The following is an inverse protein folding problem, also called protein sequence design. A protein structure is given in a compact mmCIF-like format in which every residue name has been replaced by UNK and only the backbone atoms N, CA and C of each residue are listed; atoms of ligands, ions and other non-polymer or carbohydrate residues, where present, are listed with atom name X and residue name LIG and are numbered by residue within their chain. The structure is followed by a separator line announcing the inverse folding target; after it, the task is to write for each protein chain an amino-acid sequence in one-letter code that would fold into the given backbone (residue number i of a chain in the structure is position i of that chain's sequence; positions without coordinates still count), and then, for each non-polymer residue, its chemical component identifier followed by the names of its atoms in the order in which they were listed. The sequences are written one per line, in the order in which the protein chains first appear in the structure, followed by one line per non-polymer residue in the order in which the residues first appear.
data_IF_020297864068
#
_entry.id   IF_020297864068
#
_cell.length_a   1.000
_cell.length_b   1.000
_cell.length_c   1.000
_cell.angle_alpha   90.00
_cell.angle_beta   90.00
_cell.angle_gamma   90.00
#
_symmetry.space_group_name_H-M   'P 1'
#
loop_
_entity.id
_entity.type
_entity.pdbx_description
1 polymer ?
#
# COMPACT_ATOMS: atom_id res chain seq x y z
N UNK A 1 1.78 -30.99 4.80
CA UNK A 1 0.79 -30.75 3.44
C UNK A 1 0.29 -29.38 3.73
N UNK A 2 0.80 -28.66 3.08
CA UNK A 2 -0.31 -27.34 2.80
C UNK A 2 -0.73 -27.09 1.61
N UNK A 3 -2.06 -27.35 1.41
CA UNK A 3 -3.14 -27.46 0.37
C UNK A 3 -3.15 -26.15 0.04
N UNK A 4 -2.38 -25.88 -1.36
CA UNK A 4 -2.43 -24.85 -2.19
C UNK A 4 -3.94 -24.35 -2.93
N UNK A 5 -4.59 -23.39 -1.63
CA UNK A 5 -6.31 -23.47 -2.38
C UNK A 5 -6.35 -22.58 -3.46
N UNK A 6 -6.62 -23.44 -4.86
CA UNK A 6 -6.66 -22.47 -6.02
C UNK A 6 -7.69 -21.61 -6.34
N UNK A 7 -7.27 -20.03 -5.96
CA UNK A 7 -8.66 -19.41 -5.53
C UNK A 7 -8.34 -18.87 -7.42
N UNK A 8 -10.25 -18.74 -7.62
CA UNK A 8 -10.49 -18.28 -8.92
C UNK A 8 -10.43 -16.85 -9.02
N UNK A 9 -10.14 -16.54 -10.58
CA UNK A 9 -10.32 -14.92 -10.73
C UNK A 9 -11.01 -13.87 -9.56
N UNK A 10 -10.51 -13.02 -9.91
CA UNK A 10 -11.23 -11.88 -8.84
C UNK A 10 -12.48 -11.93 -9.10
N UNK A 11 -13.30 -11.68 -8.30
CA UNK A 11 -15.23 -11.22 -8.65
C UNK A 11 -15.42 -9.75 -8.99
N UNK A 12 -15.07 -8.98 -10.08
CA UNK A 12 -15.33 -7.55 -10.21
C UNK A 12 -16.41 -6.86 -9.63
N UNK A 13 -17.67 -7.98 -9.79
CA UNK A 13 -18.87 -7.51 -9.27
C UNK A 13 -18.52 -7.12 -7.05
N UNK A 14 -17.46 -8.04 -6.68
CA UNK A 14 -17.55 -7.56 -5.16
C UNK A 14 -16.53 -6.83 -4.55
N UNK A 15 -15.53 -6.19 -5.75
CA UNK A 15 -14.74 -5.49 -6.01
C UNK A 15 -15.24 -4.16 -6.27
N UNK A 16 -16.18 -4.39 -7.02
CA UNK A 16 -17.26 -2.83 -7.34
C UNK A 16 -17.98 -2.58 -5.53
N UNK A 17 -18.44 -3.51 -5.12
CA UNK A 17 -19.26 -3.64 -4.03
C UNK A 17 -18.34 -3.30 -2.76
N UNK A 18 -17.01 -3.76 -3.05
CA UNK A 18 -15.82 -3.36 -2.01
C UNK A 18 -15.80 -1.80 -2.19
N UNK A 19 -15.36 -1.49 -3.32
CA UNK A 19 -15.27 0.30 -3.69
C UNK A 19 -16.60 1.09 -3.20
N UNK A 20 -17.76 0.66 -3.36
CA UNK A 20 -18.96 1.79 -3.27
C UNK A 20 -19.10 1.30 -1.33
N UNK A 21 -18.61 0.87 -0.63
CA UNK A 21 -18.80 0.32 0.71
C UNK A 21 -17.61 1.28 1.26
N UNK A 22 -16.60 1.17 0.37
CA UNK A 22 -15.25 1.96 0.83
C UNK A 22 -15.56 3.73 0.42
N UNK A 23 -16.51 4.26 -0.26
CA UNK A 23 -16.53 5.40 -0.64
C UNK A 23 -18.08 6.02 0.32
N UNK A 24 -18.98 5.20 1.09
CA UNK A 24 -19.85 5.30 1.81
C UNK A 24 -19.60 5.60 3.06
N UNK A 25 -18.65 4.58 3.24
CA UNK A 25 -18.00 4.65 4.49
C UNK A 25 -16.90 5.69 4.95
N UNK A 26 -15.97 6.20 4.08
CA UNK A 26 -15.71 7.62 4.15
C UNK A 26 -16.63 8.93 4.04
N UNK A 27 -17.74 9.01 3.75
CA UNK A 27 -18.65 9.89 4.41
C UNK A 27 -18.97 9.95 5.69
N UNK A 28 -18.82 9.10 6.60
CA UNK A 28 -19.14 9.07 7.73
C UNK A 28 -17.83 9.37 8.44
N UNK A 29 -18.43 9.69 9.90
CA UNK A 29 -17.22 9.84 10.98
C UNK A 29 -16.50 8.55 11.85
N UNK A 30 -16.15 7.48 10.11
CA UNK A 30 -15.27 6.16 11.15
C UNK A 30 -14.16 6.75 10.99
N UNK A 31 -13.32 5.47 12.51
CA UNK A 31 -11.91 5.75 11.92
C UNK A 31 -11.40 5.05 10.80
N UNK A 32 -10.46 5.67 10.75
CA UNK A 32 -9.42 5.39 9.35
C UNK A 32 -8.60 4.12 9.06
N UNK A 33 -8.29 3.57 10.01
CA UNK A 33 -8.32 1.82 10.26
C UNK A 33 -9.09 0.73 10.20
N UNK A 34 -10.19 1.24 10.71
CA UNK A 34 -11.52 0.12 10.46
C UNK A 34 -11.95 0.36 8.88
N UNK A 35 -11.94 1.53 8.56
CA UNK A 35 -12.47 1.89 7.06
C UNK A 35 -11.46 0.77 6.14
N UNK A 36 -10.14 1.05 6.43
CA UNK A 36 -9.08 0.60 5.26
C UNK A 36 -9.37 -1.08 5.82
N UNK A 37 -9.26 -1.35 7.20
CA UNK A 37 -9.60 -2.82 7.59
C UNK A 37 -10.24 -3.74 6.73
N UNK A 38 -12.15 -2.93 6.61
CA UNK A 38 -13.14 -3.42 5.93
C UNK A 38 -13.23 -3.24 4.57
N UNK A 39 -12.34 -2.44 3.96
CA UNK A 39 -11.77 -2.59 2.51
C UNK A 39 -11.28 -3.31 2.35
N UNK A 40 -10.07 -4.32 2.82
CA UNK A 40 -9.08 -5.23 2.25
C UNK A 40 -9.25 -6.51 2.62
N UNK A 41 -10.07 -6.31 3.86
CA UNK A 41 -10.83 -7.60 3.75
C UNK A 41 -11.94 -8.09 2.60
N UNK A 42 -13.07 -7.10 2.41
CA UNK A 42 -13.51 -7.27 1.40
C UNK A 42 -12.77 -7.94 0.27
N UNK A 43 -11.59 -6.98 0.00
CA UNK A 43 -11.18 -7.15 -1.52
C UNK A 43 -10.00 -8.43 -1.60
N UNK A 44 -10.31 -9.38 -0.10
CA UNK A 44 -9.63 -10.34 -0.43
C UNK A 44 -10.92 -11.43 -0.10
N UNK A 45 -11.84 -11.07 0.59
CA UNK A 45 -12.80 -12.05 0.03
C UNK A 45 -13.81 -11.69 -1.20
N UNK A 46 -13.33 -11.27 -2.11
CA UNK A 46 -13.03 -11.40 -3.46
C UNK A 46 -12.59 -11.58 -4.50
N UNK A 47 -11.25 -12.43 -4.09
CA UNK A 47 -10.65 -13.21 -4.42
C UNK A 47 -9.01 -12.74 -5.03
N UNK A 48 -9.01 -11.50 -4.41
CA UNK A 48 -7.52 -10.72 -4.49
C UNK A 48 -6.83 -10.86 -3.44
N UNK A 49 -5.66 -11.67 -3.58
CA UNK A 49 -4.39 -12.32 -2.32
C UNK A 49 -3.80 -11.53 -1.96
N UNK A 50 -4.39 -10.49 -1.14
CA UNK A 50 -3.53 -9.49 -0.44
C UNK A 50 -3.22 -9.85 0.93
N UNK A 51 -1.54 -10.08 0.64
CA UNK A 51 -0.76 -10.42 1.95
C UNK A 51 -0.43 -9.29 2.87
N UNK A 52 0.09 -8.29 1.90
CA UNK A 52 -0.33 -7.06 2.88
C UNK A 52 -0.39 -6.10 2.14
N UNK A 53 -0.83 -4.96 2.43
CA UNK A 53 -1.39 -3.49 2.22
C UNK A 53 -0.64 -2.58 2.59
N UNK A 54 0.15 -1.81 2.19
CA UNK A 54 0.74 -0.18 3.12
C UNK A 54 -0.14 0.89 1.73
N UNK A 55 -0.90 1.89 2.88
CA UNK A 55 -1.17 3.24 2.10
C UNK A 55 -0.45 4.18 3.10
N UNK A 56 0.24 5.51 1.75
CA UNK A 56 0.91 6.69 2.99
C UNK A 56 -0.62 7.68 2.70
N UNK A 57 -0.53 8.02 3.30
CA UNK A 57 -1.69 9.52 2.80
C UNK A 57 -1.03 10.80 3.51
N UNK A 58 -0.95 11.94 3.13
CA UNK A 58 -0.78 13.09 3.27
C UNK A 58 -1.25 13.93 4.33
N UNK A 59 -0.77 14.18 5.68
CA UNK A 59 -1.99 15.06 6.21
C UNK A 59 -1.57 16.35 6.74
N UNK A 60 -2.53 17.08 7.50
CA UNK A 60 -2.20 19.04 7.66
C UNK A 60 -1.98 18.53 9.16
N UNK A 61 -0.47 17.94 9.73
CA UNK A 61 -0.41 17.92 10.95
C UNK A 61 0.82 18.64 10.93
N UNK A 62 1.01 19.75 12.11
CA UNK A 62 2.53 20.19 12.44
C UNK A 62 3.81 19.32 12.51
N UNK A 63 3.82 18.32 13.47
CA UNK A 63 4.74 17.84 13.65
C UNK A 63 5.06 16.38 12.32
N UNK A 64 4.20 16.17 11.86
CA UNK A 64 3.60 14.64 10.55
C UNK A 64 3.29 15.48 9.49
N UNK A 65 4.00 14.73 8.54
CA UNK A 65 3.65 14.92 6.96
C UNK A 65 2.79 14.31 6.31
N UNK A 66 2.91 12.76 6.87
CA UNK A 66 2.00 11.80 6.52
C UNK A 66 2.07 10.51 7.50
N UNK A 67 0.79 10.22 7.10
CA UNK A 67 0.61 8.56 8.05
C UNK A 67 0.82 7.25 7.12
N UNK A 68 1.75 6.70 7.43
CA UNK A 68 1.30 5.10 6.77
C UNK A 68 0.65 4.03 7.69
N UNK A 69 -0.14 3.37 6.71
CA UNK A 69 -1.09 2.69 7.73
C UNK A 69 -0.55 1.36 6.51
N UNK A 70 -0.46 0.75 7.62
CA UNK A 70 -0.28 -1.05 7.07
C UNK A 70 -1.18 -2.06 7.59
N UNK A 71 -1.80 -2.64 6.35
CA UNK A 71 -3.05 -3.45 7.32
C UNK A 71 -2.33 -5.30 6.60
N UNK A 72 -2.32 -6.21 7.33
CA UNK A 72 -2.02 -7.71 7.27
C UNK A 72 -3.37 -8.54 7.87
N UNK A 73 -3.71 -9.59 7.06
CA UNK A 73 -4.58 -10.38 7.69
C UNK A 73 -4.18 -11.02 8.91
N UNK A 74 -4.93 -11.13 9.55
CA UNK A 74 -5.21 -11.62 11.09
C UNK A 74 -4.34 -10.42 12.39
N UNK A 75 -3.67 -9.36 11.52
CA UNK A 75 -3.16 -8.50 12.67
C UNK A 75 -4.04 -7.01 12.58
N UNK A 76 -4.59 -7.07 11.58
CA UNK A 76 -4.96 -5.67 11.65
C UNK A 76 -4.38 -4.57 11.02
N UNK A 77 -4.56 -3.41 11.55
CA UNK A 77 -4.22 -2.55 11.13
C UNK A 77 -3.12 -1.81 11.94
N UNK A 78 -1.92 -1.30 11.40
CA UNK A 78 -0.93 -0.45 12.18
C UNK A 78 -0.45 1.12 11.57
N UNK A 79 -0.57 1.89 12.42
CA UNK A 79 -0.33 3.23 11.54
C UNK A 79 1.01 3.44 11.97
N UNK A 80 1.66 4.57 11.44
CA UNK A 80 3.02 4.91 11.63
C UNK A 80 2.97 6.80 11.62
N UNK A 81 3.38 7.45 11.87
CA UNK A 81 3.60 8.81 11.55
C UNK A 81 5.08 9.02 10.80
N UNK A 82 5.14 9.90 9.66
CA UNK A 82 6.14 10.22 8.89
C UNK A 82 6.24 11.46 9.51
N UNK A 83 7.28 12.37 9.91
CA UNK A 83 7.64 13.73 10.41
C UNK A 83 7.80 14.70 8.74
N UNK A 84 7.91 15.99 9.03
CA UNK A 84 8.60 16.67 8.05
C UNK A 84 9.90 16.43 7.94
N UNK A 85 10.67 16.09 6.49
CA UNK A 85 12.15 16.93 6.65
C UNK A 85 12.73 17.64 6.61
N UNK A 86 13.70 17.63 7.38
CA UNK A 86 14.71 18.03 8.08
C UNK A 86 15.64 19.10 7.16
N UNK A 87 15.15 19.75 6.27
CA UNK A 87 15.86 20.62 5.51
C UNK A 87 15.75 19.80 4.56
N UNK A 88 16.92 19.58 3.56
CA UNK A 88 16.92 18.87 2.23
C UNK A 88 17.32 17.29 1.80
N UNK A 89 17.19 17.01 3.49
CA UNK A 89 17.57 15.59 3.89
C UNK A 89 16.24 14.72 3.58
N UNK A 90 16.94 14.03 2.90
CA UNK A 90 15.47 12.80 2.32
C UNK A 90 15.69 11.69 2.96
N UNK A 91 14.96 10.92 3.81
CA UNK A 91 14.80 9.70 4.41
C UNK A 91 15.93 8.79 3.38
N UNK A 92 16.55 7.76 3.93
CA UNK A 92 16.83 6.95 3.49
C UNK A 92 16.05 5.81 2.42
N UNK A 93 15.40 5.14 3.46
CA UNK A 93 14.22 4.37 3.54
C UNK A 93 13.12 5.23 2.60
N UNK A 94 13.08 6.33 2.50
CA UNK A 94 11.90 6.82 1.61
C UNK A 94 12.75 7.14 -0.19
N UNK A 95 13.93 7.34 0.05
CA UNK A 95 14.87 7.33 -0.92
C UNK A 95 14.99 5.86 -2.06
N UNK A 96 15.22 5.04 -0.91
CA UNK A 96 15.27 3.64 -1.76
C UNK A 96 14.18 3.02 -1.76
N UNK A 97 12.74 3.63 -1.57
CA UNK A 97 11.00 2.88 -1.99
C UNK A 97 10.74 2.93 -3.41
N UNK A 98 10.06 1.92 -3.54
CA UNK A 98 9.18 2.16 -5.13
C UNK A 98 8.95 3.75 -5.10
N UNK A 99 8.44 4.39 -3.70
CA UNK A 99 7.13 5.56 -3.59
C UNK A 99 8.27 6.80 -3.98
N UNK A 100 9.72 6.42 -3.94
CA UNK A 100 10.78 7.68 -4.29
C UNK A 100 10.97 7.63 -6.44
N UNK A 101 10.95 6.48 -6.41
CA UNK A 101 10.68 6.44 -7.98
C UNK A 101 9.27 6.89 -8.42
N UNK A 102 8.51 6.34 -8.15
CA UNK A 102 7.06 7.13 -9.05
C UNK A 102 7.29 8.63 -8.83
N UNK A 103 7.31 8.85 -7.63
CA UNK A 103 7.36 10.32 -7.23
C UNK A 103 8.06 11.39 -8.82
N UNK A 104 9.95 10.60 -8.22
CA UNK A 104 11.21 11.34 -9.18
C UNK A 104 10.12 10.91 -10.90
N UNK A 105 10.00 10.15 -11.14
CA UNK A 105 9.73 9.58 -12.59
C UNK A 105 8.47 10.08 -12.87
N UNK A 106 7.49 10.76 -12.37
CA UNK A 106 5.97 10.70 -12.45
C UNK A 106 5.44 9.54 -13.37
N UNK A 107 5.59 8.84 -12.55
CA UNK A 107 4.87 7.08 -13.09
C UNK A 107 4.12 6.92 -12.14
N UNK A 108 2.59 5.93 -12.68
CA UNK A 108 1.54 6.01 -11.52
C UNK A 108 1.51 4.82 -10.72
N UNK A 109 2.40 3.59 -11.50
CA UNK A 109 2.34 2.29 -10.81
C UNK A 109 3.91 1.63 -10.75
N UNK A 110 4.34 0.98 -10.11
CA UNK A 110 5.33 -0.30 -10.40
C UNK A 110 4.73 -1.42 -10.19
N UNK A 111 4.70 -2.69 -11.01
CA UNK A 111 4.54 -3.86 -10.73
C UNK A 111 5.61 -4.50 -10.94
N UNK A 112 6.11 -5.54 -9.54
CA UNK A 112 7.57 -6.36 -9.77
C UNK A 112 7.12 -7.90 -9.52
N UNK A 113 7.29 -9.23 -10.60
CA UNK A 113 7.10 -10.41 -9.21
C UNK A 113 8.16 -10.21 -8.71
N UNK A 114 8.01 -10.79 -7.47
CA UNK A 114 9.27 -11.16 -6.51
C UNK A 114 9.85 -13.01 -7.00
N UNK A 115 11.02 -12.73 -7.69
CA UNK A 115 11.70 -13.63 -8.04
C UNK A 115 13.12 -13.35 -8.36
N UNK A 116 13.91 -14.52 -8.03
CA UNK A 116 15.16 -14.46 -8.87
C UNK A 116 15.94 -14.30 -7.83
N UNK A 117 17.63 -14.20 -8.22
CA UNK A 117 18.82 -13.85 -7.42
C UNK A 117 19.39 -12.48 -7.77
N UNK A 118 18.35 -11.42 -6.79
CA UNK A 118 19.16 -10.27 -6.58
C UNK A 118 18.14 -9.50 -6.00
N UNK A 119 16.58 -10.19 -5.25
CA UNK A 119 15.91 -9.27 -4.64
C UNK A 119 16.48 -8.73 -3.30
N UNK A 120 15.88 -6.86 -3.65
CA UNK A 120 16.41 -6.21 -3.04
C UNK A 120 17.34 -5.18 -3.45
N UNK A 121 17.86 -5.06 -5.06
CA UNK A 121 18.92 -4.82 -5.22
C UNK A 121 18.03 -3.68 -5.91
N UNK A 122 16.77 -4.25 -6.40
CA UNK A 122 16.39 -2.57 -7.15
C UNK A 122 15.45 -1.88 -5.83
N UNK A 123 14.71 -2.44 -5.01
CA UNK A 123 14.01 -1.82 -3.76
C UNK A 123 14.20 -2.99 -3.00
N UNK A 124 14.47 -2.63 -1.30
CA UNK A 124 14.67 -3.35 -0.53
C UNK A 124 13.24 -4.08 0.12
N UNK A 125 12.82 -3.54 0.10
CA UNK A 125 11.24 -3.94 0.43
C UNK A 125 11.31 -5.01 -0.50
N UNK A 126 11.13 -5.45 -1.56
CA UNK A 126 11.37 -7.05 -2.18
C UNK A 126 11.57 -8.11 -1.59
N UNK A 127 13.02 -7.85 -0.77
CA UNK A 127 13.45 -8.69 -0.36
C UNK A 127 13.00 -8.68 0.96
N UNK A 128 12.25 -8.22 1.52
CA UNK A 128 11.46 -8.35 2.92
C UNK A 128 10.34 -9.38 2.59
N UNK A 129 9.15 -8.74 1.68
CA UNK A 129 8.45 -9.20 0.92
C UNK A 129 8.36 -10.59 0.51
N UNK A 130 10.04 -10.93 -0.28
CA UNK A 130 10.07 -12.53 -0.59
C UNK A 130 10.22 -13.45 0.82
N UNK A 131 10.94 -12.48 1.71
CA UNK A 131 11.23 -13.39 3.02
C UNK A 131 9.61 -13.62 3.91
N UNK A 132 8.70 -12.91 3.77
CA UNK A 132 7.27 -13.11 4.11
C UNK A 132 6.55 -14.18 2.85
N UNK A 133 7.18 -14.96 2.35
CA UNK A 133 6.47 -15.58 0.92
C UNK A 133 5.59 -14.87 -0.38
N UNK A 134 6.13 -13.41 0.01
CA UNK A 134 5.28 -12.94 -1.35
C UNK A 134 5.39 -13.19 -2.66
N UNK A 135 4.65 -13.46 -3.58
CA UNK A 135 5.21 -13.23 -5.10
C UNK A 135 5.01 -12.18 -6.28
N UNK A 136 4.27 -11.23 -5.93
CA UNK A 136 3.97 -10.15 -6.30
C UNK A 136 3.86 -9.04 -5.45
N UNK A 137 4.68 -7.56 -5.72
CA UNK A 137 4.52 -6.29 -5.80
C UNK A 137 4.34 -5.68 -6.24
N UNK A 138 3.24 -4.77 -6.05
CA UNK A 138 2.33 -3.44 -6.80
C UNK A 138 2.41 -2.65 -5.57
N UNK A 139 3.48 -1.01 -6.73
CA UNK A 139 3.13 0.19 -5.89
C UNK A 139 2.56 0.99 -6.80
N UNK A 140 1.94 1.98 -5.89
CA UNK A 140 1.22 3.06 -6.87
C UNK A 140 0.86 4.32 -6.02
N UNK A 141 0.86 5.72 -6.95
CA UNK A 141 0.59 6.96 -6.56
C UNK A 141 -0.56 7.65 -6.85
N UNK A 142 -1.00 8.55 -6.21
CA UNK A 142 -2.08 9.12 -6.32
C UNK A 142 -1.60 11.07 -5.76
N UNK A 143 -1.42 12.15 -6.53
CA UNK A 143 -1.00 13.23 -6.81
C UNK A 143 -2.56 13.66 -6.26
N UNK A 144 -2.77 14.82 -5.29
CA UNK A 144 -3.78 15.26 -5.24
C UNK A 144 -3.58 16.75 -5.32
N UNK A 145 -2.88 17.26 -5.91
CA UNK A 145 -1.96 18.67 -6.83
C UNK A 145 -1.25 18.66 -7.90
N UNK A 146 -1.13 19.22 -8.55
CA UNK A 146 -0.15 19.66 -9.77
C UNK A 146 1.57 19.60 -9.24
N UNK A 147 1.98 20.01 -8.08
CA UNK A 147 3.14 20.23 -7.55
C UNK A 147 3.35 18.51 -7.00
N UNK A 148 2.76 17.90 -6.87
CA UNK A 148 3.03 16.27 -6.56
C UNK A 148 3.41 16.22 -5.07
N UNK A 149 3.42 17.34 -4.01
CA UNK A 149 4.00 16.97 -2.86
C UNK A 149 2.66 16.40 -2.19
N UNK A 150 1.55 16.50 -2.48
CA UNK A 150 0.25 16.05 -2.11
C UNK A 150 -0.48 15.11 -2.24
N UNK A 151 -0.35 13.85 -2.06
CA UNK A 151 -1.25 12.74 -2.35
C UNK A 151 -0.94 11.70 -1.46
N UNK A 152 -1.51 10.13 -2.21
CA UNK A 152 -1.60 8.85 -1.74
C UNK A 152 -0.71 8.40 -2.46
N UNK A 153 0.16 8.05 -1.44
CA UNK A 153 1.32 6.18 -2.09
C UNK A 153 0.64 5.51 -1.65
N UNK A 154 0.64 4.06 -1.98
CA UNK A 154 0.82 2.86 -1.71
C UNK A 154 0.65 1.54 -2.45
N UNK A 155 1.05 0.54 -1.36
CA UNK A 155 1.78 -0.94 -2.22
C UNK A 155 0.37 -1.98 -1.77
N UNK A 156 0.68 -3.08 -2.77
CA UNK A 156 0.26 -4.28 -2.03
C UNK A 156 1.09 -5.08 -2.65
N UNK A 157 1.12 -6.59 -1.73
CA UNK A 157 1.96 -7.43 -2.10
C UNK A 157 1.03 -8.47 -2.11
N UNK A 158 1.46 -9.96 -2.75
CA UNK A 158 0.17 -11.17 -2.45
C UNK A 158 1.50 -12.28 -2.72
#
# INVERSE_FOLDING_TARGET
MSQSIERGPASSVLVDKAARWLLEQALFDVDISTMLAGCYERLSAAGIPISRAHLVLSILHPLYSSLGITWRPGDGVSIEGYQHFLGDEIPEAFRTSPYYQLKNQNIEFIRRRIEGQNLGAEFPILKEMAEQGNTDYLAFGLAFNTQGDKGVLGSWST
#
